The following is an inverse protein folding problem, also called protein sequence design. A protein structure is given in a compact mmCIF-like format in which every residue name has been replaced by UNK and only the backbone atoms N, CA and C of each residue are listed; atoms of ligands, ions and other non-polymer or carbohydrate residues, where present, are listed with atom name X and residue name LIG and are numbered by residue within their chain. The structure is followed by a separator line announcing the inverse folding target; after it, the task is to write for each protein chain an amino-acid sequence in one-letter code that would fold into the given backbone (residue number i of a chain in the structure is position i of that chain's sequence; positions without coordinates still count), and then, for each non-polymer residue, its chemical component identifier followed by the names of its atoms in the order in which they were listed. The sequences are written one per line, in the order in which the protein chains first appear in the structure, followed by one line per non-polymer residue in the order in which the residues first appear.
data_IF_022894563243
#
_entry.id   IF_022894563243
#
_cell.length_a   1.000
_cell.length_b   1.000
_cell.length_c   1.000
_cell.angle_alpha   90.00
_cell.angle_beta   90.00
_cell.angle_gamma   90.00
#
_symmetry.space_group_name_H-M   'P 1'
#
loop_
_entity.id
_entity.type
_entity.pdbx_description
1 polymer ?
#
# COMPACT_ATOMS: atom_id res chain seq x y z
N UNK A 1 2.16 31.77 85.96
CA UNK A 1 0.80 32.02 85.73
C UNK A 1 0.10 33.08 84.43
N UNK A 2 -1.06 32.92 83.66
CA UNK A 2 -1.61 33.74 83.26
C UNK A 2 -1.30 34.61 82.54
N UNK A 3 -1.55 35.62 81.41
CA UNK A 3 -2.67 34.95 80.46
C UNK A 3 -2.72 36.36 78.76
N UNK A 4 -3.16 35.97 78.06
CA UNK A 4 -2.73 36.61 76.72
C UNK A 4 -3.39 38.38 76.47
N UNK A 5 -3.00 38.69 75.82
CA UNK A 5 -3.49 40.13 75.11
C UNK A 5 -3.31 40.68 73.97
N UNK A 6 -3.81 39.87 72.48
CA UNK A 6 -3.89 40.48 70.96
C UNK A 6 -3.29 41.75 70.72
N UNK A 7 -2.54 41.30 69.52
CA UNK A 7 -2.29 41.72 67.98
C UNK A 7 -2.73 42.98 67.76
N UNK A 8 -2.28 43.93 67.26
CA UNK A 8 -2.46 44.75 65.60
C UNK A 8 -1.16 45.01 65.08
N UNK A 9 -1.05 44.25 63.47
CA UNK A 9 0.08 44.56 62.16
C UNK A 9 0.37 46.00 62.19
N UNK A 10 1.83 46.15 61.63
CA UNK A 10 2.42 47.09 60.61
C UNK A 10 3.88 46.95 60.36
N UNK A 11 4.05 46.70 59.20
CA UNK A 11 5.24 46.50 58.05
C UNK A 11 5.85 45.38 57.69
N UNK A 12 5.73 44.81 56.94
CA UNK A 12 5.98 43.64 56.42
C UNK A 12 7.60 44.65 55.71
N UNK A 13 8.83 43.97 56.18
CA UNK A 13 10.33 44.15 55.40
C UNK A 13 10.77 43.23 54.37
N UNK A 14 11.10 44.20 53.11
CA UNK A 14 12.90 43.49 52.56
C UNK A 14 13.12 42.40 52.68
N UNK A 15 12.93 42.06 50.96
CA UNK A 15 13.58 41.46 50.07
C UNK A 15 14.01 39.61 50.59
N UNK A 16 13.48 38.97 50.52
CA UNK A 16 14.22 37.59 50.11
C UNK A 16 14.76 37.38 49.02
N UNK A 17 15.83 37.61 48.79
CA UNK A 17 16.59 37.15 47.60
C UNK A 17 16.12 35.96 46.70
N UNK A 18 15.77 36.09 45.32
CA UNK A 18 15.56 35.66 44.46
C UNK A 18 16.37 34.84 44.19
N UNK A 19 17.07 33.27 44.76
CA UNK A 19 18.37 32.29 44.06
C UNK A 19 17.30 31.53 42.89
N UNK A 20 16.66 32.29 42.24
CA UNK A 20 16.15 31.48 40.73
C UNK A 20 17.24 31.52 39.93
N UNK A 21 18.15 30.03 40.42
CA UNK A 21 19.21 29.39 39.82
C UNK A 21 19.11 29.34 38.22
N UNK A 22 19.83 30.19 37.76
CA UNK A 22 19.73 30.06 36.35
C UNK A 22 20.62 28.85 35.78
N UNK A 23 19.44 27.89 35.87
CA UNK A 23 19.95 26.85 34.41
C UNK A 23 19.44 27.15 33.28
N UNK A 24 20.20 28.35 32.31
CA UNK A 24 20.65 28.14 30.83
C UNK A 24 20.98 26.90 31.07
N UNK A 25 20.26 25.93 30.75
CA UNK A 25 20.27 24.74 30.13
C UNK A 25 21.20 25.47 28.81
N UNK A 26 22.68 25.00 28.46
CA UNK A 26 23.51 25.09 27.43
C UNK A 26 22.70 23.57 26.55
N UNK A 27 21.63 24.34 25.54
CA UNK A 27 20.96 23.01 25.15
C UNK A 27 21.91 22.88 23.97
N UNK A 28 22.42 22.03 23.63
CA UNK A 28 23.84 21.28 23.34
C UNK A 28 23.29 21.67 21.69
N UNK A 29 22.18 21.89 21.10
CA UNK A 29 20.71 21.80 20.22
C UNK A 29 20.25 20.40 19.93
N UNK A 30 20.19 19.69 21.06
CA UNK A 30 19.40 18.04 21.19
C UNK A 30 18.12 18.15 21.30
N UNK A 31 17.46 19.28 21.80
CA UNK A 31 16.33 19.23 22.01
C UNK A 31 16.01 19.91 20.97
N UNK A 32 16.45 20.66 19.98
CA UNK A 32 16.07 21.13 18.65
C UNK A 32 16.27 19.99 17.53
N UNK A 33 17.22 19.26 17.27
CA UNK A 33 17.31 17.89 16.62
C UNK A 33 16.16 16.81 17.31
N UNK A 34 16.36 16.45 17.89
CA UNK A 34 15.02 15.40 18.93
C UNK A 34 13.42 16.13 17.77
N UNK A 35 13.60 17.80 17.92
CA UNK A 35 11.84 18.06 17.77
C UNK A 35 11.62 17.96 15.84
N UNK A 36 13.39 17.95 15.36
CA UNK A 36 13.16 17.85 13.80
C UNK A 36 13.13 16.49 13.49
N UNK A 37 13.44 15.56 14.60
CA UNK A 37 13.63 14.46 14.03
C UNK A 37 12.25 13.66 14.04
N UNK A 38 11.12 14.16 15.02
CA UNK A 38 9.75 13.66 15.41
C UNK A 38 8.95 14.60 14.56
N UNK A 39 9.42 15.56 13.89
CA UNK A 39 8.60 16.20 12.55
C UNK A 39 9.23 15.63 11.44
N UNK A 40 10.25 15.39 11.34
CA UNK A 40 10.20 14.36 9.80
C UNK A 40 9.78 13.28 9.85
N UNK A 41 9.72 12.25 11.44
CA UNK A 41 8.90 11.59 11.53
C UNK A 41 7.71 11.07 11.15
N UNK A 42 6.93 11.90 11.87
CA UNK A 42 5.41 12.63 11.46
C UNK A 42 5.18 13.07 9.74
N UNK A 43 6.29 13.22 9.63
CA UNK A 43 5.62 13.62 8.00
C UNK A 43 5.79 12.87 6.96
N UNK A 44 7.31 11.98 7.59
CA UNK A 44 7.06 10.30 6.74
C UNK A 44 5.67 9.83 6.97
N UNK A 45 5.22 9.25 7.81
CA UNK A 45 4.06 8.82 8.40
C UNK A 45 2.65 9.13 7.51
N UNK A 46 2.80 10.55 7.63
CA UNK A 46 1.81 11.48 6.20
C UNK A 46 1.81 11.48 5.52
N UNK A 47 3.27 10.83 4.38
CA UNK A 47 3.73 10.91 3.20
C UNK A 47 3.84 12.34 2.56
N UNK A 48 3.72 13.10 3.41
CA UNK A 48 4.12 14.75 3.21
C UNK A 48 5.28 15.24 4.00
N UNK A 49 6.08 15.56 2.88
CA UNK A 49 7.36 16.79 3.77
C UNK A 49 7.32 18.00 3.50
N UNK A 50 6.42 18.79 2.40
CA UNK A 50 6.63 19.71 1.77
C UNK A 50 6.16 20.83 2.56
N UNK A 51 6.37 20.89 4.44
CA UNK A 51 7.08 21.67 5.22
C UNK A 51 7.81 21.46 6.08
N UNK A 52 8.66 20.24 5.69
CA UNK A 52 10.09 20.10 6.11
C UNK A 52 11.15 21.45 5.62
N UNK A 53 11.77 21.44 6.39
CA UNK A 53 13.22 21.98 6.48
C UNK A 53 14.21 21.42 5.49
N UNK A 54 13.85 21.64 4.18
CA UNK A 54 15.54 20.26 3.87
C UNK A 54 16.91 21.54 3.46
N UNK A 55 17.96 20.57 3.30
CA UNK A 55 18.98 21.49 3.26
C UNK A 55 19.68 20.75 1.89
N UNK A 56 19.61 22.09 0.89
CA UNK A 56 20.19 22.02 -0.50
C UNK A 56 19.12 21.84 -1.26
N UNK A 57 17.88 21.15 -1.18
CA UNK A 57 17.05 20.60 -2.08
C UNK A 57 15.78 21.55 -1.65
N UNK A 58 14.56 21.89 -2.90
CA UNK A 58 13.53 22.10 -2.68
C UNK A 58 12.60 20.84 -2.32
N UNK A 59 11.95 21.57 -0.86
CA UNK A 59 11.10 20.59 -0.18
C UNK A 59 9.70 20.22 -0.83
N UNK A 60 9.19 20.81 -2.35
CA UNK A 60 8.39 20.42 -2.81
C UNK A 60 8.90 19.19 -3.94
N UNK A 61 10.30 19.46 -4.32
CA UNK A 61 10.68 18.14 -5.20
C UNK A 61 11.29 17.24 -4.29
N UNK A 62 11.86 17.11 -2.81
CA UNK A 62 11.18 16.32 -1.78
C UNK A 62 9.76 15.17 -1.95
N UNK A 63 9.05 15.85 -1.89
CA UNK A 63 7.73 15.63 -1.64
C UNK A 63 7.05 15.02 -3.03
N UNK A 64 7.59 14.98 -3.97
CA UNK A 64 7.57 14.40 -5.29
C UNK A 64 7.55 13.67 -5.04
N UNK A 65 9.38 13.39 -5.24
CA UNK A 65 9.82 12.04 -4.82
C UNK A 65 9.59 10.98 -3.81
N UNK A 66 9.19 11.26 -2.90
CA UNK A 66 8.48 10.61 -1.70
C UNK A 66 7.32 10.28 -2.32
N UNK A 67 6.29 10.61 -2.77
CA UNK A 67 5.38 10.05 -3.64
C UNK A 67 5.31 9.71 -4.62
N UNK A 68 6.16 9.67 -5.41
CA UNK A 68 6.68 8.78 -6.67
C UNK A 68 7.16 7.03 -6.14
N UNK A 69 7.97 7.39 -5.11
CA UNK A 69 8.64 6.03 -4.58
C UNK A 69 7.72 5.35 -3.66
N UNK A 70 7.08 6.07 -2.72
CA UNK A 70 5.60 5.01 -2.43
C UNK A 70 3.96 4.46 -3.11
N UNK A 71 4.39 5.47 -4.46
CA UNK A 71 3.05 5.22 -4.97
C UNK A 71 2.36 3.79 -4.99
N UNK A 72 3.23 3.10 -5.63
CA UNK A 72 2.40 1.23 -5.56
C UNK A 72 2.37 0.72 -4.10
N UNK A 73 2.39 1.66 -3.30
CA UNK A 73 2.06 1.26 -2.03
C UNK A 73 0.54 1.29 -1.45
N UNK A 74 0.43 2.64 -2.08
CA UNK A 74 -1.33 3.57 -1.68
C UNK A 74 -1.90 2.01 -1.95
N UNK A 75 -3.48 2.40 -0.93
CA UNK A 75 -3.87 3.27 0.32
C UNK A 75 -2.93 2.83 1.56
N UNK A 76 -1.84 2.05 1.35
CA UNK A 76 -1.04 2.01 2.88
C UNK A 76 -0.33 3.07 2.96
N UNK A 77 -0.73 3.42 4.58
CA UNK A 77 0.77 4.56 4.98
C UNK A 77 1.87 3.80 6.06
N UNK A 78 2.87 4.06 6.01
CA UNK A 78 3.80 3.58 6.99
C UNK A 78 3.28 4.43 8.48
N UNK A 79 3.84 3.76 9.66
CA UNK A 79 4.00 4.38 11.04
C UNK A 79 5.51 4.44 10.93
N UNK A 80 6.05 5.41 11.59
CA UNK A 80 7.10 5.87 11.49
C UNK A 80 7.68 6.46 12.56
N UNK A 81 8.93 5.97 12.91
CA UNK A 81 9.24 6.05 14.78
C UNK A 81 10.42 6.46 14.69
N UNK A 82 10.94 7.96 15.15
CA UNK A 82 12.58 8.15 15.48
C UNK A 82 13.07 7.74 16.13
N UNK A 83 13.90 7.02 16.26
CA UNK A 83 14.69 6.49 17.26
C UNK A 83 15.58 7.45 18.22
N UNK A 84 16.88 7.61 18.85
CA UNK A 84 17.60 8.45 19.71
C UNK A 84 18.76 9.38 18.79
N UNK A 85 18.70 10.00 18.71
CA UNK A 85 19.21 10.92 17.67
C UNK A 85 20.63 11.39 18.53
N UNK A 86 21.78 10.69 17.44
CA UNK A 86 23.26 11.03 18.12
C UNK A 86 23.69 12.30 17.54
N UNK A 87 24.25 13.29 17.70
CA UNK A 87 24.48 14.38 17.97
C UNK A 87 26.35 14.43 17.31
N UNK A 88 26.24 15.35 16.43
CA UNK A 88 28.19 16.00 15.94
C UNK A 88 28.05 17.00 15.68
N UNK A 89 28.38 18.06 16.41
CA UNK A 89 28.58 18.85 16.41
C UNK A 89 27.11 19.53 15.94
N UNK A 90 27.40 20.19 14.68
CA UNK A 90 26.25 20.61 13.48
C UNK A 90 25.50 19.77 12.72
N UNK A 91 26.72 18.71 13.22
CA UNK A 91 25.26 17.31 12.15
C UNK A 91 24.45 16.60 13.27
N UNK A 92 23.45 16.24 13.17
CA UNK A 92 22.51 15.01 13.82
C UNK A 92 22.32 13.71 12.77
N UNK A 93 22.41 12.36 13.67
CA UNK A 93 22.08 11.29 13.17
C UNK A 93 20.96 11.00 13.80
N UNK A 94 19.66 10.09 13.11
CA UNK A 94 18.24 9.52 13.54
C UNK A 94 18.06 8.52 12.85
N UNK A 95 18.23 7.25 13.38
CA UNK A 95 17.41 6.41 12.82
C UNK A 95 15.99 6.05 12.95
N UNK A 96 14.90 6.13 11.58
CA UNK A 96 13.91 6.12 11.90
C UNK A 96 13.27 4.32 11.38
N UNK A 97 12.41 4.25 12.25
CA UNK A 97 11.58 3.00 12.43
C UNK A 97 10.56 2.80 11.11
N UNK A 98 10.57 2.57 9.72
CA UNK A 98 9.42 2.23 9.63
C UNK A 98 8.63 0.47 9.49
N UNK A 99 7.08 0.90 9.97
CA UNK A 99 6.24 -0.39 9.66
C UNK A 99 5.44 -0.04 8.83
N UNK A 100 5.18 -1.26 7.67
CA UNK A 100 4.08 -0.97 6.99
C UNK A 100 3.10 -1.91 7.02
N UNK A 101 1.71 -1.72 7.35
CA UNK A 101 0.92 -2.83 6.99
C UNK A 101 0.21 -2.83 5.68
N UNK A 102 0.68 -4.08 4.67
CA UNK A 102 0.34 -4.14 3.26
C UNK A 102 -0.30 -5.50 3.04
N UNK A 103 -1.27 -5.32 3.07
CA UNK A 103 -2.71 -6.09 3.34
C UNK A 103 -2.59 -7.21 4.51
N UNK A 104 -2.41 -8.14 4.78
CA UNK A 104 -1.94 -9.19 5.65
C UNK A 104 -0.82 -9.32 6.16
N UNK A 105 0.20 -8.75 5.82
CA UNK A 105 1.65 -8.64 5.76
C UNK A 105 2.31 -7.30 6.52
N UNK A 106 3.00 -7.47 7.46
CA UNK A 106 3.62 -6.02 7.85
C UNK A 106 5.28 -6.76 7.12
N UNK A 107 5.42 -5.02 6.63
CA UNK A 107 7.09 -4.83 6.49
C UNK A 107 7.54 -4.07 7.37
N UNK A 108 8.95 -4.45 7.98
CA UNK A 108 9.38 -3.30 8.63
C UNK A 108 10.98 -3.46 8.55
N UNK A 109 11.39 -1.78 8.63
CA UNK A 109 12.82 -1.56 8.49
C UNK A 109 13.09 -0.78 9.36
N UNK A 110 14.48 -0.13 9.24
CA UNK A 110 15.00 1.14 9.74
C UNK A 110 15.74 1.85 8.88
N UNK A 111 15.88 2.69 8.12
CA UNK A 111 16.76 3.96 7.64
C UNK A 111 17.25 4.94 8.68
N UNK A 112 18.31 5.86 7.97
CA UNK A 112 19.06 6.77 8.94
C UNK A 112 19.08 8.16 8.28
N UNK A 113 18.52 8.52 8.79
CA UNK A 113 18.17 10.16 8.47
C UNK A 113 19.43 11.18 9.15
N UNK A 114 19.96 11.91 8.28
CA UNK A 114 20.45 13.28 8.69
C UNK A 114 20.18 14.37 8.70
N UNK A 115 20.66 15.32 9.87
CA UNK A 115 20.42 16.46 9.60
C UNK A 115 21.29 17.43 9.98
N UNK A 116 21.47 19.00 9.71
CA UNK A 116 22.07 19.74 9.58
C UNK A 116 21.83 21.08 10.08
N UNK A 117 22.38 21.67 11.51
CA UNK A 117 22.05 22.54 12.18
C UNK A 117 22.07 23.56 11.14
N UNK A 118 21.70 24.80 10.79
CA UNK A 118 21.40 26.34 10.06
C UNK A 118 20.83 26.88 10.55
N UNK A 119 21.44 27.81 11.68
CA UNK A 119 21.65 28.71 12.25
C UNK A 119 20.74 28.04 13.36
N UNK A 120 19.66 29.02 14.11
CA UNK A 120 18.80 27.83 15.12
C UNK A 120 18.32 26.85 15.15
N UNK A 121 18.19 26.29 14.18
CA UNK A 121 17.40 25.35 12.99
C UNK A 121 18.08 24.56 12.71
N UNK A 122 17.02 23.18 12.76
CA UNK A 122 17.65 21.68 12.11
C UNK A 122 16.99 21.28 10.44
N UNK A 123 17.96 21.18 9.52
CA UNK A 123 17.18 21.16 8.39
C UNK A 123 17.63 19.48 8.17
N UNK A 124 16.90 18.82 7.42
CA UNK A 124 16.98 17.56 6.56
C UNK A 124 17.98 17.38 5.63
N UNK A 125 18.97 16.68 5.63
CA UNK A 125 19.74 16.49 4.51
C UNK A 125 19.07 15.03 3.44
N UNK A 126 18.23 15.55 2.92
CA UNK A 126 17.25 14.89 2.10
C UNK A 126 18.06 14.18 1.10
N UNK A 127 18.24 12.81 0.79
CA UNK A 127 18.31 11.31 0.13
C UNK A 127 17.63 10.46 0.39
N UNK A 128 17.64 10.08 -0.99
CA UNK A 128 16.57 8.60 -1.07
C UNK A 128 16.77 7.45 -0.44
N UNK A 129 17.56 6.94 0.36
CA UNK A 129 18.37 6.38 0.93
C UNK A 129 17.63 6.78 2.89
N UNK A 130 16.94 7.36 2.72
CA UNK A 130 16.13 7.99 4.21
C UNK A 130 15.19 7.47 4.31
N UNK A 131 14.37 7.30 3.21
CA UNK A 131 12.80 6.70 2.54
C UNK A 131 12.86 5.02 2.22
N UNK A 132 14.08 4.95 2.25
CA UNK A 132 14.45 3.11 2.27
C UNK A 132 16.19 2.52 1.98
N UNK A 133 16.90 1.92 2.81
CA UNK A 133 18.25 2.40 3.04
C UNK A 133 19.00 1.51 1.47
N UNK A 134 18.18 0.58 0.73
CA UNK A 134 18.72 0.30 -0.27
C UNK A 134 18.81 1.04 -1.75
N UNK A 135 17.86 2.05 -1.49
CA UNK A 135 16.89 2.30 -3.24
C UNK A 135 18.04 3.86 -2.72
N UNK A 136 18.40 3.76 -4.48
CA UNK A 136 19.04 4.26 -4.88
C UNK A 136 18.26 5.18 -5.55
N UNK A 137 18.99 6.78 -6.09
CA UNK A 137 18.80 7.95 -6.83
C UNK A 137 17.49 7.16 -7.83
N UNK A 138 16.26 7.54 -8.08
CA UNK A 138 15.18 7.52 -9.36
C UNK A 138 14.86 6.06 -9.11
N UNK A 139 15.28 5.02 -8.16
CA UNK A 139 14.49 3.74 -7.97
C UNK A 139 13.51 4.47 -7.22
N UNK A 140 12.11 3.30 -7.48
CA UNK A 140 10.79 3.44 -6.53
C UNK A 140 10.73 2.17 -6.48
N UNK A 141 9.69 1.94 -5.29
CA UNK A 141 9.24 0.58 -4.66
C UNK A 141 7.65 0.52 -5.27
N UNK A 142 8.16 -1.08 -5.66
CA UNK A 142 7.36 -2.23 -6.04
C UNK A 142 6.40 -3.09 -5.20
N UNK A 143 5.33 -3.39 -5.13
CA UNK A 143 4.49 -4.07 -4.64
C UNK A 143 4.04 -5.52 -5.58
N UNK A 144 4.66 -6.06 -5.54
CA UNK A 144 3.95 -7.68 -6.40
C UNK A 144 3.15 -8.99 -5.30
N UNK A 145 2.16 -9.42 -5.47
CA UNK A 145 1.64 -10.23 -4.67
C UNK A 145 1.82 -11.46 -5.31
N UNK A 146 3.00 -12.55 -4.60
CA UNK A 146 2.87 -13.88 -4.92
C UNK A 146 2.05 -15.04 -3.84
N UNK A 147 1.15 -15.53 -4.64
CA UNK A 147 0.14 -16.17 -4.36
C UNK A 147 0.64 -17.68 -4.30
N UNK A 148 0.51 -18.17 -3.30
CA UNK A 148 1.19 -19.77 -2.86
C UNK A 148 0.41 -20.45 -3.70
N UNK A 149 1.20 -21.31 -4.65
CA UNK A 149 0.67 -22.42 -5.06
C UNK A 149 0.06 -23.37 -4.16
N UNK A 150 -1.18 -23.72 -4.04
CA UNK A 150 -2.55 -24.17 -3.56
C UNK A 150 -2.01 -25.80 -3.58
N UNK A 151 -1.82 -26.67 -2.34
CA UNK A 151 -1.50 -27.81 -2.47
C UNK A 151 -2.30 -28.87 -3.15
N UNK A 152 -1.92 -29.84 -3.17
CA UNK A 152 -2.28 -31.15 -4.13
C UNK A 152 -3.12 -31.47 -3.26
N UNK A 153 -4.79 -31.70 -3.51
CA UNK A 153 -5.47 -32.39 -2.49
C UNK A 153 -5.49 -33.81 -3.11
N UNK A 154 -5.00 -34.91 -2.36
CA UNK A 154 -5.19 -36.18 -2.05
C UNK A 154 -6.16 -36.81 -2.11
N UNK A 155 -7.20 -37.38 -2.51
CA UNK A 155 -8.05 -38.88 -2.41
C UNK A 155 -7.35 -40.08 -2.25
N UNK A 156 -8.39 -41.06 -1.73
CA UNK A 156 -8.07 -42.16 -0.89
C UNK A 156 -7.13 -42.87 -2.31
N UNK A 157 -6.22 -43.80 -1.97
CA UNK A 157 -5.06 -44.38 -3.33
C UNK A 157 -4.37 -43.06 -3.79
N UNK A 158 -4.12 -41.91 -3.35
CA UNK A 158 -3.00 -40.89 -3.78
C UNK A 158 -3.74 -40.22 -5.05
N UNK A 159 -5.17 -40.16 -5.55
CA UNK A 159 -5.77 -39.90 -6.69
C UNK A 159 -5.79 -38.09 -6.66
N UNK A 160 -5.12 -37.71 -7.62
CA UNK A 160 -4.96 -36.37 -7.50
C UNK A 160 -6.07 -35.62 -7.55
N UNK A 161 -6.83 -34.85 -6.69
CA UNK A 161 -8.20 -34.48 -6.76
C UNK A 161 -8.21 -32.74 -7.51
N UNK A 162 -7.30 -32.24 -6.75
CA UNK A 162 -7.09 -30.73 -7.75
C UNK A 162 -5.47 -30.11 -7.87
N UNK A 163 -5.66 -30.70 -9.68
CA UNK A 163 -3.86 -30.41 -10.13
C UNK A 163 -4.48 -28.97 -10.59
N UNK A 164 -3.06 -28.37 -11.15
CA UNK A 164 -2.85 -27.11 -12.00
C UNK A 164 -2.79 -27.82 -13.80
N UNK A 165 -4.69 -26.95 -13.90
CA UNK A 165 -4.43 -27.61 -15.33
C UNK A 165 -4.42 -26.41 -16.34
N UNK A 166 -3.91 -26.50 -17.34
CA UNK A 166 -3.78 -25.22 -18.57
C UNK A 166 -5.45 -24.95 -18.71
N UNK A 167 -5.73 -23.54 -19.16
CA UNK A 167 -6.57 -22.63 -19.01
C UNK A 167 -6.42 -21.93 -20.19
N UNK A 168 -7.51 -21.25 -20.70
CA UNK A 168 -7.09 -19.92 -21.89
C UNK A 168 -8.28 -18.80 -21.32
N UNK A 169 -7.98 -18.04 -20.77
CA UNK A 169 -8.32 -16.77 -20.15
C UNK A 169 -9.39 -15.90 -21.80
N UNK A 170 -10.29 -16.15 -21.95
CA UNK A 170 -10.47 -15.15 -23.44
C UNK A 170 -11.72 -14.15 -22.91
N UNK A 171 -10.95 -12.81 -23.45
CA UNK A 171 -11.75 -11.57 -23.25
C UNK A 171 -11.19 -10.47 -24.72
N UNK A 172 -11.66 -9.54 -24.27
CA UNK A 172 -11.27 -8.56 -24.99
C UNK A 172 -9.98 -7.39 -24.32
N UNK A 173 -8.66 -7.38 -25.36
CA UNK A 173 -8.18 -6.48 -24.89
C UNK A 173 -8.15 -5.11 -25.54
N UNK A 174 -8.69 -4.01 -25.26
CA UNK A 174 -8.77 -2.61 -25.47
C UNK A 174 -7.77 -2.22 -26.00
N UNK A 175 -6.12 -2.30 -25.72
CA UNK A 175 -5.22 -2.25 -26.83
C UNK A 175 -4.57 -2.47 -27.96
N UNK A 176 -5.23 -3.89 -28.40
CA UNK A 176 -5.46 -4.50 -29.34
C UNK A 176 -6.72 -4.10 -30.47
N UNK A 177 -7.82 -3.23 -29.84
CA UNK A 177 -9.08 -3.46 -30.65
C UNK A 177 -8.80 -2.10 -31.84
N UNK A 178 -7.80 -1.67 -31.81
CA UNK A 178 -7.38 -0.79 -33.03
C UNK A 178 -8.93 0.55 -33.09
N UNK A 179 -9.24 0.65 -34.73
CA UNK A 179 -10.67 1.48 -34.70
C UNK A 179 -11.75 0.87 -34.37
N UNK A 180 -11.88 -0.62 -34.20
CA UNK A 180 -13.03 -1.07 -34.04
C UNK A 180 -13.82 -0.63 -32.91
N UNK A 181 -15.14 -0.60 -32.84
CA UNK A 181 -16.12 -0.92 -31.77
C UNK A 181 -15.75 -1.67 -30.10
N UNK A 182 -15.48 -1.29 -28.92
CA UNK A 182 -15.48 -2.06 -27.99
C UNK A 182 -16.71 -2.76 -27.77
N UNK A 183 -17.31 -2.38 -27.80
CA UNK A 183 -19.10 -2.86 -27.53
C UNK A 183 -19.41 -3.49 -28.42
N UNK A 184 -19.50 -3.51 -30.17
CA UNK A 184 -19.72 -4.49 -30.72
C UNK A 184 -18.60 -6.07 -30.91
N UNK A 185 -17.38 -5.63 -30.50
CA UNK A 185 -17.09 -6.45 -30.44
C UNK A 185 -16.74 -7.40 -29.25
N UNK A 186 -17.37 -6.85 -27.88
CA UNK A 186 -17.86 -7.74 -26.83
C UNK A 186 -18.88 -8.19 -26.92
N UNK A 187 -20.25 -7.95 -27.80
CA UNK A 187 -21.42 -8.42 -28.09
C UNK A 187 -21.07 -9.56 -28.70
N UNK A 188 -20.02 -9.49 -30.07
CA UNK A 188 -19.49 -10.87 -30.89
C UNK A 188 -18.84 -11.45 -29.84
N UNK A 189 -18.04 -11.77 -29.01
CA UNK A 189 -17.30 -12.72 -27.56
C UNK A 189 -18.38 -12.72 -27.02
N UNK A 190 -19.49 -12.11 -26.41
CA UNK A 190 -20.18 -12.89 -25.75
C UNK A 190 -20.84 -13.92 -25.92
N UNK A 191 -21.42 -13.91 -27.56
CA UNK A 191 -22.63 -14.52 -28.30
C UNK A 191 -21.65 -16.21 -28.49
N UNK A 192 -20.01 -16.00 -29.06
CA UNK A 192 -19.07 -17.33 -29.19
C UNK A 192 -19.34 -17.76 -28.14
N UNK A 193 -18.78 -16.92 -26.53
CA UNK A 193 -18.38 -17.89 -25.60
C UNK A 193 -19.69 -18.16 -25.02
N UNK A 194 -21.19 -17.41 -24.85
CA UNK A 194 -22.23 -18.39 -24.04
C UNK A 194 -21.82 -18.01 -22.93
N UNK A 195 -21.73 -16.28 -22.72
CA UNK A 195 -22.13 -15.60 -21.76
C UNK A 195 -23.34 -14.40 -21.61
N UNK A 196 -23.15 -14.09 -20.86
CA UNK A 196 -24.40 -13.04 -21.05
C UNK A 196 -24.32 -11.67 -21.82
N UNK A 197 -24.65 -11.13 -22.68
CA UNK A 197 -23.93 -10.13 -23.43
C UNK A 197 -24.20 -8.80 -23.16
N UNK A 198 -25.14 -8.37 -22.48
CA UNK A 198 -25.69 -7.15 -22.03
C UNK A 198 -24.37 -6.53 -20.84
N UNK A 199 -24.61 -7.80 -19.46
CA UNK A 199 -23.50 -7.96 -18.70
C UNK A 199 -22.29 -7.86 -19.10
N UNK A 200 -21.74 -8.19 -19.86
CA UNK A 200 -20.16 -8.43 -20.69
C UNK A 200 -19.88 -6.99 -21.44
N UNK A 201 -20.55 -6.54 -22.37
CA UNK A 201 -20.38 -5.48 -22.76
C UNK A 201 -20.57 -4.27 -21.90
N UNK A 202 -21.10 -4.28 -20.88
CA UNK A 202 -21.46 -2.88 -20.17
C UNK A 202 -20.15 -3.10 -19.11
N UNK A 203 -19.10 -4.27 -19.30
CA UNK A 203 -18.10 -4.37 -18.21
C UNK A 203 -16.76 -3.81 -19.13
N UNK A 204 -17.01 -4.22 -20.19
CA UNK A 204 -15.71 -3.55 -21.35
C UNK A 204 -15.90 -2.11 -21.53
N UNK A 205 -17.37 -1.63 -21.42
CA UNK A 205 -16.94 -0.14 -21.76
C UNK A 205 -17.10 0.37 -20.23
N UNK A 206 -17.02 -0.32 -18.84
CA UNK A 206 -16.51 0.76 -17.81
C UNK A 206 -15.19 0.17 -17.37
N UNK A 207 -14.69 -0.29 -18.63
CA UNK A 207 -13.13 -0.66 -18.21
C UNK A 207 -12.36 0.24 -18.87
N UNK A 208 -10.88 0.71 -18.08
CA UNK A 208 -9.80 1.22 -18.49
C UNK A 208 -9.88 0.99 -20.24
N UNK A 209 -9.10 2.38 -20.98
CA UNK A 209 -8.44 2.25 -22.24
C UNK A 209 -7.58 1.34 -22.97
N UNK A 210 -6.48 0.65 -21.42
CA UNK A 210 -5.61 -0.21 -21.08
C UNK A 210 -5.78 -1.95 -20.85
N UNK A 211 -7.26 -2.13 -20.68
CA UNK A 211 -7.71 -2.74 -19.65
C UNK A 211 -7.99 -4.60 -20.68
N UNK A 212 -7.67 -5.23 -20.13
CA UNK A 212 -8.05 -6.71 -20.53
C UNK A 212 -9.10 -7.31 -19.84
N UNK A 213 -10.40 -7.27 -20.56
CA UNK A 213 -11.48 -7.39 -20.01
C UNK A 213 -12.02 -9.16 -20.11
N UNK A 214 -11.33 -10.06 -19.34
CA UNK A 214 -12.21 -11.41 -19.35
C UNK A 214 -13.60 -11.56 -19.87
N UNK A 215 -13.65 -12.43 -20.67
CA UNK A 215 -15.21 -12.78 -20.82
C UNK A 215 -15.89 -14.43 -19.88
N UNK A 216 -15.03 -15.19 -20.20
CA UNK A 216 -14.58 -16.21 -19.47
C UNK A 216 -12.89 -17.14 -19.50
N UNK A 217 -12.71 -18.33 -18.73
CA UNK A 217 -12.00 -19.12 -18.74
C UNK A 217 -12.37 -20.41 -18.96
N UNK A 218 -11.38 -20.97 -20.15
CA UNK A 218 -12.02 -22.03 -20.84
C UNK A 218 -10.94 -22.93 -20.10
N UNK A 219 -10.96 -24.50 -20.24
CA UNK A 219 -10.23 -25.55 -19.91
C UNK A 219 -9.76 -25.37 -21.57
N UNK A 220 -7.99 -25.47 -21.47
CA UNK A 220 -7.48 -26.06 -22.94
C UNK A 220 -7.75 -27.25 -23.21
N UNK A 221 -8.12 -28.36 -22.24
CA UNK A 221 -8.23 -29.69 -22.65
C UNK A 221 -9.76 -29.63 -23.23
N UNK A 222 -10.21 -30.19 -24.38
CA UNK A 222 -11.43 -30.09 -24.45
C UNK A 222 -12.55 -29.09 -24.98
N UNK A 223 -11.70 -28.12 -25.14
CA UNK A 223 -12.33 -26.91 -25.96
C UNK A 223 -12.93 -26.88 -27.10
N UNK A 224 -14.58 -26.22 -27.20
CA UNK A 224 -14.86 -26.33 -28.49
C UNK A 224 -14.75 -25.16 -29.80
N UNK A 225 -14.27 -23.95 -28.79
CA UNK A 225 -13.97 -22.63 -29.62
C UNK A 225 -12.83 -22.76 -29.40
N UNK A 226 -11.98 -22.48 -30.82
CA UNK A 226 -10.75 -22.06 -31.52
C UNK A 226 -9.87 -20.72 -31.52
N UNK A 227 -8.76 -20.73 -31.29
CA UNK A 227 -8.19 -19.77 -31.15
C UNK A 227 -8.55 -18.61 -32.20
N UNK A 228 -8.33 -19.25 -33.55
CA UNK A 228 -8.72 -18.74 -34.85
C UNK A 228 -10.58 -18.40 -34.44
N UNK A 229 -11.20 -18.76 -34.06
CA UNK A 229 -12.65 -18.01 -33.92
C UNK A 229 -12.50 -16.94 -32.68
N UNK A 230 -11.72 -16.85 -32.03
CA UNK A 230 -11.36 -15.82 -30.50
C UNK A 230 -10.85 -14.69 -31.82
N UNK A 231 -9.52 -14.70 -32.39
CA UNK A 231 -8.63 -14.03 -33.23
C UNK A 231 -9.58 -13.08 -34.15
N UNK A 232 -10.40 -13.99 -34.73
CA UNK A 232 -11.30 -13.30 -35.59
C UNK A 232 -12.68 -12.24 -35.14
N UNK A 233 -12.51 -12.16 -34.09
CA UNK A 233 -13.39 -10.37 -33.27
C UNK A 233 -11.79 -9.85 -33.00
N UNK A 234 -11.82 -8.58 -33.29
CA UNK A 234 -11.14 -7.49 -32.80
C UNK A 234 -11.20 -7.31 -31.56
N UNK A 235 -9.60 -6.91 -31.00
CA UNK A 235 -9.19 -7.07 -29.81
C UNK A 235 -9.44 -8.33 -29.15
N UNK A 236 -9.95 -9.17 -29.03
CA UNK A 236 -10.63 -10.69 -28.71
C UNK A 236 -9.12 -11.45 -28.64
N UNK A 237 -8.98 -12.16 -27.22
CA UNK A 237 -7.44 -12.82 -27.42
C UNK A 237 -8.03 -13.48 -26.19
N UNK A 238 -7.52 -15.08 -26.69
CA UNK A 238 -7.59 -15.99 -25.75
C UNK A 238 -5.33 -16.04 -24.56
N UNK A 239 -5.48 -16.38 -23.18
CA UNK A 239 -4.54 -15.70 -23.28
C UNK A 239 -4.18 -17.22 -22.29
N UNK A 240 -3.25 -17.96 -22.41
CA UNK A 240 -2.85 -19.23 -22.02
C UNK A 240 -2.87 -18.65 -20.44
N UNK A 241 -3.65 -19.80 -19.16
CA UNK A 241 -2.93 -19.35 -18.04
C UNK A 241 -2.98 -21.05 -17.38
N UNK A 242 -2.92 -21.21 -16.17
CA UNK A 242 -2.81 -22.32 -15.66
C UNK A 242 -3.89 -22.52 -14.40
N UNK A 243 -4.83 -23.03 -13.79
CA UNK A 243 -5.94 -23.02 -12.66
C UNK A 243 -5.53 -24.64 -11.99
N UNK A 244 -5.81 -24.06 -10.53
CA UNK A 244 -6.12 -25.69 -10.07
C UNK A 244 -7.73 -25.71 -9.80
N UNK A 245 -7.43 -27.27 -10.59
CA UNK A 245 -8.77 -27.40 -11.29
C UNK A 245 -8.93 -28.97 -11.33
N UNK A 246 -10.88 -29.36 -10.78
CA UNK A 246 -10.94 -30.46 -10.31
C UNK A 246 -11.06 -31.07 -11.55
N UNK A 247 -11.34 -32.85 -11.89
CA UNK A 247 -10.71 -33.51 -12.96
C UNK A 247 -12.50 -33.35 -13.53
N UNK A 248 -13.39 -33.33 -13.31
CA UNK A 248 -14.34 -32.99 -14.25
C UNK A 248 -15.03 -31.99 -13.50
N UNK A 249 -16.24 -31.43 -14.52
CA UNK A 249 -17.24 -29.99 -13.72
C UNK A 249 -18.50 -30.73 -13.24
N UNK A 250 -18.32 -32.00 -12.87
CA UNK A 250 -19.60 -33.19 -12.35
C UNK A 250 -18.87 -33.65 -10.93
N UNK A 251 -17.69 -33.34 -10.98
CA UNK A 251 -16.52 -33.62 -9.42
C UNK A 251 -17.60 -34.22 -8.33
N UNK A 252 -18.00 -34.43 -7.35
CA UNK A 252 -18.62 -34.36 -6.43
C UNK A 252 -19.33 -33.60 -5.85
N UNK A 253 -20.33 -33.45 -6.87
CA UNK A 253 -21.95 -32.81 -6.24
C UNK A 253 -22.74 -32.95 -5.64
N UNK A 254 -22.59 -34.80 -4.88
CA UNK A 254 -23.30 -35.42 -3.70
C UNK A 254 -22.57 -34.83 -2.55
N UNK A 255 -21.10 -34.70 -2.64
CA UNK A 255 -20.82 -34.67 -1.27
C UNK A 255 -19.98 -32.99 -0.78
N UNK A 256 -19.55 -32.17 -1.85
CA UNK A 256 -18.66 -30.80 -1.68
C UNK A 256 -19.41 -29.47 -2.08
N UNK A 257 -20.90 -29.82 -2.15
CA UNK A 257 -22.11 -28.41 -3.20
C UNK A 257 -21.48 -27.92 -3.86
N UNK A 258 -22.40 -27.35 -4.86
CA UNK A 258 -21.90 -26.55 -5.87
C UNK A 258 -20.80 -25.21 -5.55
N UNK A 259 -19.60 -25.09 -6.06
CA UNK A 259 -18.54 -23.88 -6.21
C UNK A 259 -19.46 -22.93 -7.28
N UNK A 260 -20.03 -21.90 -7.05
CA UNK A 260 -20.81 -20.73 -8.08
C UNK A 260 -19.30 -20.28 -7.34
N UNK A 261 -18.83 -19.12 -8.12
CA UNK A 261 -18.08 -18.35 -7.57
C UNK A 261 -18.73 -17.50 -6.77
N UNK A 262 -18.22 -17.24 -5.83
CA UNK A 262 -18.99 -16.27 -4.67
C UNK A 262 -19.84 -15.50 -5.21
N UNK A 263 -21.13 -15.10 -5.24
CA UNK A 263 -21.79 -13.59 -5.12
C UNK A 263 -21.35 -12.89 -4.21
N UNK A 264 -21.25 -11.51 -4.83
CA UNK A 264 -20.50 -10.55 -3.81
C UNK A 264 -21.43 -10.92 -2.34
N UNK A 265 -22.63 -11.03 -1.81
CA UNK A 265 -23.09 -12.04 -1.06
C UNK A 265 -22.44 -12.50 0.13
N UNK A 266 -21.44 -13.05 -0.26
CA UNK A 266 -21.26 -14.42 0.69
C UNK A 266 -19.58 -13.75 1.25
N UNK A 267 -19.17 -12.50 0.79
CA UNK A 267 -17.82 -12.13 0.80
C UNK A 267 -18.09 -11.15 2.48
N UNK A 268 -19.42 -10.70 2.56
CA UNK A 268 -20.01 -9.67 3.32
C UNK A 268 -20.29 -10.69 4.64
N UNK A 269 -20.27 -12.00 4.89
CA UNK A 269 -20.45 -13.37 5.91
C UNK A 269 -19.07 -13.65 6.44
N UNK A 270 -18.09 -13.43 5.75
CA UNK A 270 -16.56 -13.99 6.01
C UNK A 270 -15.85 -12.45 6.77
N UNK A 271 -16.37 -11.50 7.08
CA UNK A 271 -15.68 -10.54 7.83
C UNK A 271 -14.64 -9.82 7.33
N UNK A 272 -14.83 -9.40 5.99
CA UNK A 272 -13.90 -8.60 4.91
C UNK A 272 -14.74 -7.20 4.85
N UNK A 273 -13.92 -6.24 5.70
CA UNK A 273 -14.32 -4.88 6.04
C UNK A 273 -14.48 -3.99 4.21
N UNK A 274 -16.11 -3.67 4.19
CA UNK A 274 -16.34 -3.18 3.00
C UNK A 274 -15.91 -1.68 2.20
N UNK A 275 -14.70 -2.06 1.25
CA UNK A 275 -14.89 -0.63 0.67
C UNK A 275 -15.89 0.14 0.02
N UNK A 276 -16.64 1.17 0.72
CA UNK A 276 -17.09 2.39 0.27
C UNK A 276 -16.66 3.26 -0.56
N UNK A 277 -16.54 3.35 -1.96
CA UNK A 277 -15.85 4.71 -2.47
C UNK A 277 -17.46 5.17 -3.05
N UNK A 278 -17.58 6.62 -2.08
CA UNK A 278 -18.81 7.43 -2.30
C UNK A 278 -17.42 8.66 -2.77
N UNK A 279 -18.28 8.97 -4.17
CA UNK A 279 -18.01 10.31 -4.60
C UNK A 279 -16.24 10.97 -4.66
#
# INVERSE_FOLDING_TARGET
MAQMGKTKNLVLGLAALMIAGSLAACDDGRSGAEGAAKQLASSLAALDVGSLAVDGKDAAAANEQLKAVFAALDPAKPSVESGAVKLDGDKASVPLNFTWKIGTAEWKYTSQAALKKSGDKWAVQWNSALLEPDLKDGEVLDKTVIAPSRAEILGAGDAKLVSYRPVVQVGIDKTAIGSADPAASAAKLAQLVGVDEAAYVKQVQASGPQAFVSAITLRQEGRTITDQQIAAIPGARGIPDSLPLAPTRTFARAVLGSVAEASAEQIQKAGVPSRREMS
#
